data_IF_085443844894
#
_entry.id   IF_085443844894
#
_cell.length_a   1.000
_cell.length_b   1.000
_cell.length_c   1.000
_cell.angle_alpha   90.00
_cell.angle_beta   90.00
_cell.angle_gamma   90.00
#
_symmetry.space_group_name_H-M   'P 1'
#
loop_
_entity.id
_entity.type
_entity.pdbx_description
1 polymer ?
#
# COMPACT_ATOMS: atom_id res chain seq x y z
N UNK A 1 -23.64 -10.86 4.75
CA UNK A 1 -23.92 -11.45 3.30
C UNK A 1 -24.70 -12.71 3.87
N UNK A 2 -25.61 -13.07 3.07
CA UNK A 2 -26.65 -14.01 3.70
C UNK A 2 -26.30 -14.67 2.26
N UNK A 3 -25.71 -15.89 2.23
CA UNK A 3 -25.71 -17.32 1.28
C UNK A 3 -27.34 -18.25 0.88
N UNK A 4 -27.65 -17.41 0.22
CA UNK A 4 -29.00 -18.09 -0.10
C UNK A 4 -29.46 -19.27 -0.33
N UNK A 5 -28.74 -19.67 -1.62
CA UNK A 5 -28.37 -20.94 -2.11
C UNK A 5 -27.18 -21.30 -2.91
N UNK A 6 -26.36 -22.40 -2.33
CA UNK A 6 -25.13 -23.33 -2.85
C UNK A 6 -25.51 -24.32 -3.93
N UNK A 7 -24.76 -24.11 -4.96
CA UNK A 7 -24.43 -24.50 -6.16
C UNK A 7 -23.62 -25.92 -6.28
N UNK A 8 -24.28 -27.37 -6.18
CA UNK A 8 -22.79 -28.51 -6.11
C UNK A 8 -23.04 -29.09 -7.45
N UNK A 9 -22.22 -29.26 -8.16
CA UNK A 9 -21.84 -29.83 -9.68
C UNK A 9 -20.97 -31.29 -9.29
N UNK A 10 -22.00 -31.81 -10.22
CA UNK A 10 -21.26 -33.41 -9.58
C UNK A 10 -21.07 -33.47 -11.23
N UNK A 11 -20.02 -34.19 -11.89
CA UNK A 11 -19.92 -34.90 -13.21
C UNK A 11 -19.75 -36.31 -13.21
N UNK A 12 -19.72 -37.06 -11.83
CA UNK A 12 -20.26 -38.31 -12.37
C UNK A 12 -21.73 -38.69 -11.15
N UNK A 13 -22.59 -39.56 -11.67
CA UNK A 13 -23.56 -40.63 -11.37
C UNK A 13 -23.27 -41.23 -9.80
N UNK A 14 -22.23 -40.21 -9.32
CA UNK A 14 -22.09 -41.00 -7.96
C UNK A 14 -23.89 -40.28 -7.17
N UNK A 15 -24.39 -41.12 -6.75
CA UNK A 15 -25.54 -41.23 -6.11
C UNK A 15 -24.69 -39.89 -4.38
N UNK A 16 -25.26 -38.53 -4.65
CA UNK A 16 -25.60 -37.81 -3.33
C UNK A 16 -26.62 -38.54 -2.83
N UNK A 17 -26.93 -39.35 -1.97
CA UNK A 17 -27.93 -39.56 -1.08
C UNK A 17 -28.67 -38.54 -0.84
N UNK A 18 -30.01 -38.88 -1.18
CA UNK A 18 -30.99 -37.90 -0.68
C UNK A 18 -31.36 -37.13 0.45
N UNK A 19 -29.87 -36.64 0.71
CA UNK A 19 -29.77 -35.60 1.54
C UNK A 19 -30.47 -34.16 1.23
N UNK A 20 -31.43 -33.84 2.46
CA UNK A 20 -32.38 -32.51 2.30
C UNK A 20 -31.85 -31.60 1.53
N UNK A 21 -32.65 -30.78 0.96
CA UNK A 21 -32.50 -29.72 0.52
C UNK A 21 -31.54 -28.64 1.35
N UNK A 22 -30.83 -29.00 2.39
CA UNK A 22 -30.14 -27.99 3.02
C UNK A 22 -28.99 -28.80 3.55
N UNK A 23 -27.61 -27.98 3.75
CA UNK A 23 -26.62 -28.69 4.08
C UNK A 23 -26.27 -29.00 5.90
N UNK A 24 -25.94 -29.77 6.10
CA UNK A 24 -26.60 -30.66 7.42
C UNK A 24 -26.28 -29.79 8.81
N UNK A 25 -25.04 -28.29 8.29
CA UNK A 25 -24.46 -28.05 9.53
C UNK A 25 -24.83 -26.54 9.57
N UNK A 26 -24.56 -26.09 8.02
CA UNK A 26 -24.89 -24.08 8.06
C UNK A 26 -26.36 -24.34 7.46
N UNK A 27 -27.64 -25.66 7.65
CA UNK A 27 -28.67 -25.18 7.30
C UNK A 27 -28.77 -24.45 5.54
N UNK A 28 -28.04 -24.06 5.02
CA UNK A 28 -27.56 -23.23 3.58
C UNK A 28 -28.10 -24.37 2.74
N UNK A 29 -29.30 -23.77 2.01
CA UNK A 29 -29.80 -24.36 0.85
C UNK A 29 -29.02 -24.84 0.00
N UNK A 30 -28.73 -26.09 -0.73
CA UNK A 30 -28.15 -26.85 -2.29
C UNK A 30 -29.00 -27.34 -3.15
N UNK A 31 -28.16 -26.99 -4.09
CA UNK A 31 -29.09 -27.29 -5.45
C UNK A 31 -27.90 -28.24 -5.94
N UNK A 32 -28.47 -29.80 -6.57
CA UNK A 32 -27.08 -30.35 -7.22
C UNK A 32 -27.69 -30.41 -8.36
N UNK A 33 -26.54 -30.27 -9.41
CA UNK A 33 -26.46 -30.08 -11.06
C UNK A 33 -25.66 -31.11 -11.92
N UNK A 34 -26.29 -31.86 -12.08
CA UNK A 34 -25.19 -32.83 -13.08
C UNK A 34 -25.22 -32.62 -14.63
N UNK A 35 -26.05 -31.63 -15.11
CA UNK A 35 -25.90 -31.09 -16.48
C UNK A 35 -25.81 -29.57 -16.84
N UNK A 36 -25.30 -29.22 -17.91
CA UNK A 36 -24.51 -28.10 -18.23
C UNK A 36 -26.15 -26.95 -18.23
N UNK A 37 -26.95 -27.90 -18.84
CA UNK A 37 -27.97 -26.87 -19.41
C UNK A 37 -28.93 -26.33 -18.09
N UNK A 38 -28.72 -26.93 -16.80
CA UNK A 38 -29.41 -26.67 -15.65
C UNK A 38 -28.43 -25.71 -14.79
N UNK A 39 -27.13 -25.73 -15.28
CA UNK A 39 -26.42 -24.86 -14.65
C UNK A 39 -25.97 -23.48 -15.30
N UNK A 40 -26.62 -23.51 -16.67
CA UNK A 40 -26.37 -22.45 -17.58
C UNK A 40 -27.54 -21.29 -16.56
N UNK A 41 -28.27 -22.09 -16.10
CA UNK A 41 -30.00 -20.81 -15.50
C UNK A 41 -29.33 -20.17 -14.32
N UNK A 42 -28.45 -20.61 -13.91
CA UNK A 42 -27.19 -19.49 -12.56
C UNK A 42 -25.89 -18.69 -12.64
N UNK A 43 -25.23 -19.76 -13.74
CA UNK A 43 -23.76 -19.24 -14.30
C UNK A 43 -23.78 -19.18 -15.63
N UNK A 44 -23.42 -17.78 -16.20
CA UNK A 44 -22.86 -17.52 -17.54
C UNK A 44 -22.09 -18.45 -18.13
N UNK A 45 -22.41 -18.64 -19.73
CA UNK A 45 -21.52 -20.05 -20.20
C UNK A 45 -20.55 -19.78 -20.06
N UNK A 46 -19.98 -18.34 -20.89
CA UNK A 46 -18.50 -18.16 -20.60
C UNK A 46 -17.61 -17.68 -19.06
N UNK A 47 -18.45 -18.30 -17.97
CA UNK A 47 -17.93 -18.27 -16.97
C UNK A 47 -17.79 -19.41 -16.21
N UNK A 48 -17.82 -20.69 -16.94
CA UNK A 48 -18.43 -22.10 -16.37
C UNK A 48 -17.16 -22.69 -17.31
N UNK A 49 -16.24 -23.56 -16.73
CA UNK A 49 -14.95 -24.49 -17.29
C UNK A 49 -15.71 -25.20 -18.20
N UNK A 50 -14.68 -25.57 -19.19
CA UNK A 50 -14.87 -26.43 -20.08
C UNK A 50 -15.66 -27.69 -19.74
N UNK A 51 -14.93 -28.45 -18.42
CA UNK A 51 -15.16 -29.63 -17.86
C UNK A 51 -16.72 -29.41 -17.64
N UNK A 52 -17.25 -28.28 -17.36
CA UNK A 52 -18.93 -28.37 -17.19
C UNK A 52 -19.62 -27.69 -18.43
N UNK A 53 -19.10 -27.90 -19.40
CA UNK A 53 -19.78 -27.75 -20.43
C UNK A 53 -19.93 -26.31 -20.71
N UNK A 54 -19.35 -25.60 -20.17
CA UNK A 54 -19.04 -23.85 -20.67
C UNK A 54 -17.58 -23.49 -21.57
N UNK A 55 -17.39 -22.46 -21.96
CA UNK A 55 -16.26 -21.76 -22.62
C UNK A 55 -15.54 -20.58 -21.83
N UNK A 56 -15.24 -20.90 -20.43
CA UNK A 56 -14.16 -20.43 -19.62
C UNK A 56 -13.31 -21.30 -20.14
N UNK A 57 -11.62 -20.10 -20.39
CA UNK A 57 -10.47 -20.97 -20.21
C UNK A 57 -10.53 -21.48 -18.80
N UNK A 58 -9.78 -22.27 -19.29
CA UNK A 58 -9.60 -23.44 -18.07
C UNK A 58 -8.42 -22.78 -17.38
N UNK A 59 -8.28 -22.04 -16.22
CA UNK A 59 -7.38 -21.66 -15.27
C UNK A 59 -7.26 -22.61 -14.24
N UNK A 60 -5.24 -22.76 -14.48
CA UNK A 60 -4.95 -24.04 -13.38
C UNK A 60 -4.96 -23.02 -11.79
N UNK A 61 -6.34 -23.36 -10.80
CA UNK A 61 -5.84 -23.04 -9.97
C UNK A 61 -4.88 -22.76 -8.81
N UNK A 62 -4.20 -23.76 -9.24
CA UNK A 62 -2.87 -23.88 -8.00
C UNK A 62 -1.61 -22.37 -9.34
N UNK A 63 -1.69 -22.42 -10.09
CA UNK A 63 -1.42 -20.79 -10.50
C UNK A 63 -2.00 -19.66 -10.23
N UNK A 64 -3.32 -19.86 -10.45
CA UNK A 64 -4.00 -18.97 -9.99
C UNK A 64 -4.18 -18.51 -8.11
N UNK A 65 -3.88 -19.23 -7.37
CA UNK A 65 -3.43 -19.18 -5.69
C UNK A 65 -1.99 -18.57 -5.78
N UNK A 66 -1.02 -19.32 -6.76
CA UNK A 66 0.14 -18.32 -6.56
C UNK A 66 0.39 -16.96 -7.11
N UNK A 67 -0.24 -16.62 -7.72
CA UNK A 67 -0.32 -15.30 -8.13
C UNK A 67 -1.14 -14.68 -7.38
N UNK A 68 -1.70 -14.73 -6.68
CA UNK A 68 -2.90 -14.53 -5.96
C UNK A 68 -1.85 -13.90 -4.50
N UNK A 69 -1.29 -14.98 -4.56
CA UNK A 69 -0.06 -14.64 -3.23
C UNK A 69 0.86 -13.95 -3.24
N UNK A 70 1.52 -13.57 -4.43
CA UNK A 70 2.57 -12.60 -5.00
C UNK A 70 1.69 -11.11 -5.12
N UNK A 71 0.60 -10.98 -5.41
CA UNK A 71 -0.16 -9.91 -5.29
C UNK A 71 -0.76 -9.12 -3.98
N UNK A 72 -0.58 -10.31 -3.23
CA UNK A 72 -1.45 -10.00 -1.75
C UNK A 72 -0.06 -9.62 -0.95
N UNK A 73 1.07 -10.18 -1.11
CA UNK A 73 2.09 -10.07 -0.50
C UNK A 73 2.93 -8.81 -0.94
N UNK A 74 2.94 -8.27 -2.35
CA UNK A 74 3.49 -6.92 -2.76
C UNK A 74 2.45 -5.87 -2.18
N UNK A 75 1.06 -6.15 -2.44
CA UNK A 75 0.71 -4.70 -1.66
C UNK A 75 0.73 -4.41 -0.17
N UNK A 76 0.49 -5.49 0.68
CA UNK A 76 0.62 -5.42 1.94
C UNK A 76 2.19 -4.93 2.31
N UNK A 77 3.54 -5.17 1.36
CA UNK A 77 4.76 -4.32 1.48
C UNK A 77 4.67 -2.99 1.24
N UNK A 78 4.07 -2.93 0.03
CA UNK A 78 3.43 -1.22 -0.11
C UNK A 78 2.58 -0.32 0.79
N UNK A 79 1.68 -1.45 1.03
CA UNK A 79 1.27 -0.47 2.29
C UNK A 79 1.38 -0.08 3.71
N UNK A 80 2.34 -1.05 3.67
CA UNK A 80 3.24 -1.23 5.24
C UNK A 80 3.98 -0.29 5.18
N UNK A 81 5.05 0.20 3.71
CA UNK A 81 5.93 1.20 3.52
C UNK A 81 5.55 2.52 2.90
N UNK A 82 3.87 1.84 2.69
CA UNK A 82 3.23 3.47 2.64
C UNK A 82 2.68 4.12 3.59
N UNK A 83 2.04 3.45 4.94
CA UNK A 83 1.76 4.24 5.81
C UNK A 83 3.09 5.03 6.56
N UNK A 84 4.09 3.95 6.80
CA UNK A 84 5.10 4.78 6.97
C UNK A 84 5.81 6.12 7.01
N UNK A 85 6.04 6.56 5.32
CA UNK A 85 5.77 7.81 4.36
C UNK A 85 5.00 8.20 4.92
N UNK A 86 3.86 8.43 5.21
CA UNK A 86 2.49 9.28 5.56
C UNK A 86 3.23 9.32 7.28
N UNK A 87 3.32 8.52 7.79
CA UNK A 87 4.07 9.08 9.34
C UNK A 87 4.58 9.94 9.30
N UNK A 88 5.60 9.64 8.84
CA UNK A 88 6.94 10.47 8.60
C UNK A 88 6.65 11.99 7.94
N UNK A 89 5.65 12.02 6.92
CA UNK A 89 5.42 13.19 6.31
C UNK A 89 4.57 14.05 7.02
N UNK A 90 3.97 13.42 8.16
CA UNK A 90 2.83 13.77 8.95
C UNK A 90 3.43 14.66 10.50
N UNK A 91 4.62 13.91 10.78
CA UNK A 91 5.54 14.06 11.60
C UNK A 91 6.22 15.88 11.32
N UNK A 92 6.53 15.47 10.05
CA UNK A 92 7.33 16.67 9.49
C UNK A 92 6.53 18.00 9.16
N UNK A 93 5.59 18.00 8.87
CA UNK A 93 4.36 19.05 9.03
C UNK A 93 3.79 19.60 10.18
N UNK A 94 4.12 19.11 10.78
CA UNK A 94 3.82 19.25 12.59
C UNK A 94 4.46 20.18 13.34
N UNK A 95 6.04 19.51 12.78
CA UNK A 95 7.17 20.47 12.94
C UNK A 95 7.05 21.69 12.50
N UNK A 96 6.66 21.97 11.37
CA UNK A 96 6.93 23.42 10.52
C UNK A 96 5.63 24.47 11.01
N UNK A 97 4.62 24.16 12.00
CA UNK A 97 3.40 24.63 12.72
C UNK A 97 3.66 25.10 14.02
N UNK A 98 4.95 24.59 14.67
CA UNK A 98 5.11 24.19 15.67
C UNK A 98 6.05 26.29 15.88
N UNK A 99 5.19 27.16 15.61
CA UNK A 99 5.36 28.72 16.02
C UNK A 99 5.74 28.60 17.77
N UNK A 100 6.91 29.17 18.32
CA UNK A 100 6.88 29.14 19.56
C UNK A 100 5.57 30.44 19.96
N UNK A 101 4.82 30.17 20.76
CA UNK A 101 3.99 30.76 21.15
C UNK A 101 4.73 32.11 22.29
N UNK A 102 3.74 33.02 21.61
CA UNK A 102 4.33 34.58 22.40
C UNK A 102 4.10 34.43 22.91
N UNK A 103 4.97 34.54 24.20
CA UNK A 103 4.71 35.03 25.66
C UNK A 103 3.58 36.65 26.08
N UNK A 104 2.04 36.40 26.28
CA UNK A 104 1.21 37.83 26.16
C UNK A 104 1.71 38.43 27.50
N UNK A 105 2.52 39.33 27.47
CA UNK A 105 2.19 40.64 28.07
C UNK A 105 1.84 40.67 29.83
N UNK A 106 2.90 41.42 30.16
CA UNK A 106 2.53 42.64 31.73
C UNK A 106 4.12 42.74 31.86
N UNK A 107 4.55 43.98 31.17
CA UNK A 107 4.69 45.11 31.76
C UNK A 107 5.37 45.36 32.98
N UNK A 108 6.67 46.36 33.54
CA UNK A 108 7.20 46.78 32.92
C UNK A 108 8.59 47.32 32.80
N UNK A 109 9.70 47.72 32.13
CA UNK A 109 11.14 48.25 31.88
C UNK A 109 11.95 48.91 30.97
N UNK A 110 12.35 49.91 30.45
CA UNK A 110 13.02 50.37 29.79
C UNK A 110 14.34 49.50 29.79
N UNK A 111 14.15 48.83 28.26
CA UNK A 111 15.90 48.08 28.14
C UNK A 111 15.57 48.32 26.71
N UNK A 112 16.09 49.16 25.76
CA UNK A 112 16.59 48.58 24.18
C UNK A 112 17.46 47.07 24.29
N UNK A 113 17.17 45.99 23.55
CA UNK A 113 17.46 44.56 22.98
C UNK A 113 18.97 45.09 21.93
N UNK A 114 19.98 45.44 22.28
CA UNK A 114 20.28 44.82 20.89
C UNK A 114 20.11 43.64 20.12
N UNK A 115 19.71 44.21 19.14
CA UNK A 115 19.46 43.49 17.86
C UNK A 115 19.91 42.06 17.33
N UNK A 116 21.23 42.18 17.38
CA UNK A 116 22.00 40.94 17.48
C UNK A 116 21.85 39.56 18.16
N UNK A 117 21.77 39.95 19.25
CA UNK A 117 21.07 38.72 20.17
C UNK A 117 19.95 38.44 19.70
N UNK A 118 19.04 38.71 19.95
CA UNK A 118 17.92 37.58 19.18
C UNK A 118 18.19 37.33 17.94
N UNK A 119 18.58 37.91 17.00
CA UNK A 119 18.67 37.24 15.73
C UNK A 119 20.07 36.06 15.75
N UNK A 120 21.12 35.84 16.67
CA UNK A 120 21.49 34.94 16.70
C UNK A 120 20.70 34.06 17.21
N UNK A 121 19.81 33.95 18.14
CA UNK A 121 18.85 33.23 19.01
C UNK A 121 17.70 32.29 18.18
N UNK A 122 17.17 33.33 16.67
CA UNK A 122 16.50 32.75 15.98
C UNK A 122 17.48 31.94 14.93
N UNK A 123 18.93 32.26 14.40
CA UNK A 123 19.14 31.52 13.06
C UNK A 123 19.61 30.17 14.07
N UNK A 124 20.43 30.13 15.62
CA UNK A 124 19.95 28.53 16.52
C UNK A 124 19.01 27.95 16.40
N UNK A 125 17.41 28.15 16.31
CA UNK A 125 16.24 28.10 16.38
C UNK A 125 15.77 27.43 15.29
N UNK A 126 16.17 27.87 14.53
CA UNK A 126 15.60 27.40 12.71
C UNK A 126 16.92 26.54 12.05
N UNK A 127 18.29 26.59 12.95
CA UNK A 127 19.03 25.55 12.20
C UNK A 127 19.00 24.09 13.17
N UNK A 128 18.54 24.48 14.78
CA UNK A 128 17.60 23.36 15.44
C UNK A 128 16.74 22.34 14.75
N UNK A 129 15.96 23.24 14.61
CA UNK A 129 14.71 23.01 13.27
C UNK A 129 15.05 22.00 12.41
N UNK A 130 15.70 22.16 11.75
CA UNK A 130 15.92 21.98 10.18
C UNK A 130 16.92 20.54 10.48
N UNK A 131 17.73 20.74 11.74
CA UNK A 131 18.65 19.10 11.66
C UNK A 131 17.27 18.56 12.41
N UNK A 132 16.33 18.76 12.87
CA UNK A 132 15.58 17.81 13.61
C UNK A 132 14.47 16.96 12.41
N UNK A 133 14.06 18.09 11.14
CA UNK A 133 13.68 17.68 9.83
C UNK A 133 14.39 16.94 9.52
N UNK A 134 15.60 16.84 9.39
CA UNK A 134 16.29 16.25 8.35
C UNK A 134 16.75 14.65 9.26
N UNK A 135 17.19 14.33 10.46
CA UNK A 135 16.78 13.23 11.20
C UNK A 135 15.59 12.55 10.52
N UNK A 136 14.50 13.22 10.94
CA UNK A 136 13.32 12.21 10.73
C UNK A 136 13.08 11.77 9.34
N UNK A 137 13.31 12.87 8.04
CA UNK A 137 13.30 12.43 6.72
C UNK A 137 14.35 11.21 6.53
N UNK A 138 16.19 11.23 6.89
CA UNK A 138 16.63 9.58 7.20
C UNK A 138 16.06 9.19 7.62
N UNK A 139 15.81 9.10 8.99
CA UNK A 139 15.08 7.81 9.87
C UNK A 139 14.13 7.46 8.95
N UNK A 140 13.03 7.71 7.95
CA UNK A 140 11.86 7.49 7.39
C UNK A 140 12.85 6.53 6.10
N UNK A 141 13.62 6.86 5.63
CA UNK A 141 13.91 6.71 3.85
C UNK A 141 14.87 5.32 4.59
N UNK A 142 15.89 5.46 5.87
CA UNK A 142 16.53 4.06 6.40
C UNK A 142 15.43 3.10 6.89
N UNK A 143 13.98 3.45 6.67
CA UNK A 143 12.63 1.95 7.33
C UNK A 143 13.31 0.75 6.64
N UNK A 144 13.30 -0.18 7.13
CA UNK A 144 13.91 -1.47 7.31
C UNK A 144 12.71 -2.02 5.74
N UNK A 145 11.40 -1.95 6.08
CA UNK A 145 10.20 -2.39 5.39
C UNK A 145 10.14 -1.41 3.48
N UNK A 146 10.60 -0.11 3.73
CA UNK A 146 10.80 0.72 2.41
C UNK A 146 12.17 0.10 1.43
N UNK A 147 13.10 -0.20 2.60
CA UNK A 147 14.55 -0.61 1.92
C UNK A 147 14.42 -1.83 0.93
N UNK A 148 13.77 -2.64 1.85
CA UNK A 148 13.39 -3.94 1.02
C UNK A 148 12.44 -3.95 -0.22
N UNK A 149 11.21 -3.13 -0.34
CA UNK A 149 10.45 -2.31 -0.81
C UNK A 149 10.90 -2.51 -2.26
N UNK A 150 12.36 -1.75 -2.01
CA UNK A 150 12.85 -0.60 -3.23
C UNK A 150 13.63 -1.58 -3.68
N UNK A 151 14.45 -2.31 -2.87
CA UNK A 151 15.09 -4.02 -3.68
C UNK A 151 14.53 -4.94 -4.32
N UNK A 152 13.58 -5.47 -3.31
CA UNK A 152 12.51 -6.34 -4.02
C UNK A 152 11.70 -6.30 -4.57
N UNK A 153 10.90 -5.35 -4.44
CA UNK A 153 9.82 -4.60 -5.46
C UNK A 153 9.68 -4.96 -6.86
N UNK A 154 10.48 -4.49 -7.81
CA UNK A 154 11.07 -4.69 -8.83
C UNK A 154 10.96 -5.82 -9.68
N UNK A 155 11.83 -7.00 -8.98
CA UNK A 155 11.41 -7.88 -9.39
C UNK A 155 10.50 -8.91 -8.83
N UNK A 156 9.39 -8.41 -7.67
CA UNK A 156 8.07 -9.08 -7.48
C UNK A 156 7.15 -8.80 -8.66
N UNK A 157 7.61 -7.43 -9.09
CA UNK A 157 6.20 -6.48 -10.02
C UNK A 157 6.28 -7.51 -11.05
N UNK A 158 7.48 -7.76 -11.62
CA UNK A 158 7.83 -8.41 -13.12
C UNK A 158 7.75 -9.76 -12.84
N UNK A 159 7.69 -10.38 -11.87
CA UNK A 159 6.96 -11.86 -11.47
C UNK A 159 5.58 -11.90 -11.58
N UNK A 160 4.72 -11.02 -10.80
CA UNK A 160 3.45 -10.72 -10.80
C UNK A 160 2.76 -10.88 -12.72
N UNK A 161 3.55 -9.74 -12.85
CA UNK A 161 3.30 -9.24 -14.66
C UNK A 161 3.54 -10.26 -15.33
N UNK A 162 4.36 -11.44 -15.11
CA UNK A 162 4.30 -12.86 -16.16
C UNK A 162 3.52 -13.83 -15.66
N UNK A 163 3.49 -13.96 -14.15
CA UNK A 163 2.50 -15.05 -14.16
C UNK A 163 1.00 -14.58 -14.55
N UNK A 164 0.92 -13.00 -14.44
CA UNK A 164 -0.21 -12.42 -15.04
C UNK A 164 -0.52 -13.22 -16.62
N UNK A 165 0.47 -13.08 -17.32
CA UNK A 165 0.76 -13.47 -18.92
C UNK A 165 0.09 -15.19 -18.96
N UNK A 166 0.40 -16.03 -17.86
CA UNK A 166 0.27 -17.28 -17.91
C UNK A 166 -1.22 -18.04 -17.65
N UNK A 167 -1.99 -16.61 -16.60
CA UNK A 167 -3.10 -16.92 -15.92
C UNK A 167 -3.89 -15.95 -17.89
N UNK A 168 -5.11 -16.58 -17.93
CA UNK A 168 -5.80 -16.16 -18.78
C UNK A 168 -5.79 -14.14 -18.51
N UNK A 169 -6.72 -13.66 -20.03
CA UNK A 169 -7.49 -12.63 -20.11
C UNK A 169 -8.69 -12.17 -19.16
N UNK A 170 -8.73 -12.63 -17.73
CA UNK A 170 -8.76 -11.98 -16.28
C UNK A 170 -9.31 -11.16 -16.07
N UNK A 171 -10.56 -10.82 -15.83
CA UNK A 171 -10.83 -8.99 -15.11
C UNK A 171 -10.04 -9.38 -13.57
N UNK A 172 -10.05 -10.04 -13.11
CA UNK A 172 -9.52 -10.37 -11.96
C UNK A 172 -8.30 -10.17 -11.73
N UNK A 173 -7.70 -10.55 -12.89
CA UNK A 173 -5.75 -10.52 -13.01
C UNK A 173 -5.46 -9.58 -13.45
N UNK A 174 -6.14 -8.98 -14.29
CA UNK A 174 -5.72 -7.37 -14.76
C UNK A 174 -6.09 -6.27 -13.65
N UNK A 175 -7.10 -6.45 -13.20
CA UNK A 175 -7.58 -5.68 -11.72
C UNK A 175 -6.42 -5.22 -10.44
N UNK A 176 -5.88 -6.93 -10.38
CA UNK A 176 -4.83 -7.27 -9.31
C UNK A 176 -3.78 -6.41 -9.59
N UNK A 177 -3.08 -6.92 -10.87
CA UNK A 177 -1.67 -6.34 -11.12
C UNK A 177 -1.63 -4.77 -11.27
N UNK A 178 -3.05 -4.57 -11.60
CA UNK A 178 -2.92 -3.09 -12.24
C UNK A 178 -3.00 -2.10 -10.50
N UNK A 179 -3.85 -2.83 -9.28
CA UNK A 179 -3.62 -2.29 -8.46
C UNK A 179 -2.33 -2.24 -7.55
N UNK A 180 -1.54 -3.47 -7.69
CA UNK A 180 0.02 -3.50 -7.29
C UNK A 180 0.64 -2.47 -8.02
N UNK A 181 0.54 -2.31 -9.24
CA UNK A 181 1.51 -1.33 -9.94
C UNK A 181 1.60 -0.12 -9.93
N UNK A 182 0.09 0.31 -9.47
CA UNK A 182 -0.33 1.76 -8.90
C UNK A 182 0.11 2.08 -7.61
N UNK A 183 -0.12 0.94 -6.70
CA UNK A 183 -0.05 0.93 -5.62
C UNK A 183 1.87 1.38 -5.31
N UNK A 184 2.54 0.28 -5.94
CA UNK A 184 4.30 0.56 -6.10
C UNK A 184 4.90 2.03 -6.53
N UNK A 185 3.68 2.20 -7.54
CA UNK A 185 4.40 3.60 -8.16
C UNK A 185 4.50 4.65 -7.55
N UNK A 186 3.22 4.71 -6.47
CA UNK A 186 2.49 6.03 -5.83
C UNK A 186 3.97 5.75 -4.71
N UNK A 187 3.54 4.60 -3.68
CA UNK A 187 4.99 4.25 -2.44
C UNK A 187 6.35 4.75 -3.21
N UNK A 188 6.64 4.55 -4.37
CA UNK A 188 8.03 5.00 -5.28
C UNK A 188 8.31 6.70 -5.30
N UNK A 189 7.29 7.22 -5.53
CA UNK A 189 7.14 8.63 -5.88
C UNK A 189 6.92 9.53 -4.93
N UNK A 190 6.28 8.55 -3.53
CA UNK A 190 6.73 9.53 -2.24
C UNK A 190 7.87 9.15 -1.80
N UNK A 191 8.37 7.94 -1.75
CA UNK A 191 10.01 8.24 -1.09
C UNK A 191 10.80 8.93 -1.95
N UNK A 192 10.87 9.10 -3.32
CA UNK A 192 11.89 9.99 -4.27
C UNK A 192 11.26 11.38 -3.83
N UNK A 193 10.54 11.66 -3.50
CA UNK A 193 9.64 13.13 -2.92
C UNK A 193 10.47 13.10 -1.89
N UNK A 194 10.04 12.14 -0.71
CA UNK A 194 10.72 12.46 0.29
C UNK A 194 12.70 12.39 0.24
N UNK A 195 13.06 12.14 -0.48
CA UNK A 195 14.85 12.17 -0.37
C UNK A 195 15.20 13.09 -1.01
N UNK A 196 14.52 14.19 -2.00
CA UNK A 196 14.90 15.52 -2.36
C UNK A 196 14.44 16.22 -1.79
N UNK A 197 13.63 16.40 -0.67
CA UNK A 197 13.43 16.84 0.49
C UNK A 197 14.30 16.90 1.68
N UNK A 198 14.92 16.00 1.31
CA UNK A 198 15.92 15.59 2.71
C UNK A 198 17.13 15.79 2.03
N UNK A 199 17.71 16.19 0.62
CA UNK A 199 19.07 16.55 0.18
C UNK A 199 18.56 17.96 0.42
N UNK A 200 17.94 18.29 -0.47
CA UNK A 200 17.82 20.11 -0.02
C UNK A 200 18.10 20.63 1.36
N UNK A 201 17.40 20.00 2.62
CA UNK A 201 17.84 20.12 3.71
C UNK A 201 18.77 20.00 4.45
N UNK A 202 19.45 18.99 3.50
CA UNK A 202 21.44 18.70 3.49
C UNK A 202 22.43 19.73 3.21
N UNK A 203 21.56 20.00 2.16
CA UNK A 203 22.27 21.10 1.47
C UNK A 203 22.40 22.59 2.24
N UNK A 204 21.06 22.76 2.92
CA UNK A 204 20.91 23.82 3.26
C UNK A 204 21.79 24.07 4.80
N UNK A 205 21.70 22.97 5.54
CA UNK A 205 22.77 22.47 6.64
C UNK A 205 23.97 22.56 6.17
N UNK A 206 24.64 22.28 5.11
CA UNK A 206 25.86 22.70 4.70
C UNK A 206 26.17 24.09 4.37
N UNK A 207 25.66 24.74 3.65
CA UNK A 207 25.80 26.02 3.76
C UNK A 207 25.92 27.17 4.63
N UNK A 208 24.82 26.30 5.97
CA UNK A 208 25.13 27.32 7.03
C UNK A 208 26.13 26.68 7.77
N UNK A 209 26.76 25.64 7.84
CA UNK A 209 27.91 25.50 8.17
C UNK A 209 29.22 26.04 7.63
N UNK A 210 29.05 26.43 6.26
CA UNK A 210 30.33 27.08 5.23
C UNK A 210 30.04 28.52 5.84
N UNK A 211 29.01 28.92 6.18
CA UNK A 211 28.95 30.32 6.55
C UNK A 211 29.43 30.80 7.82
N UNK A 212 29.48 29.49 8.98
CA UNK A 212 30.10 29.83 10.11
C UNK A 212 31.83 29.52 10.14
N UNK A 213 32.09 28.68 9.11
CA UNK A 213 33.34 28.51 8.86
C UNK A 213 34.28 30.04 8.73
N UNK A 214 33.59 30.72 8.05
CA UNK A 214 34.19 32.24 7.10
C UNK A 214 34.14 33.39 8.66
N UNK A 215 33.45 32.98 9.67
CA UNK A 215 33.01 33.86 10.71
C UNK A 215 33.95 33.48 11.69
#
# INVERSE_FOLDING_TARGET
>A
MRIGCVLVWIQRKESIGRHGKLFPISEVQHRVLSDGISMRRYVAEDQLPAASGGKAPQIDQAEWVEFQKEVESLLSACQKAGRRLVDAMWELRGEESGTPSGSVVGVSGISTPSDNGQDRRRRRRRRRHLQAQHRLVTKALSDATLARLRRDGPAALCRIEEMARLLSDSEDVRCGVGRVRMLFAEVSRAARRLEQLGERRRERLRALARLRALQ
#
